data_IF_400752929242
#
_entry.id   IF_400752929242
#
_cell.length_a   1.000
_cell.length_b   1.000
_cell.length_c   1.000
_cell.angle_alpha   90.00
_cell.angle_beta   90.00
_cell.angle_gamma   90.00
#
_symmetry.space_group_name_H-M   'P 1'
#
loop_
_entity.id
_entity.type
_entity.pdbx_description
1 polymer ?
#
# COMPACT_ATOMS: atom_id res chain seq x y z
N UNK A 1 -62.34 -10.89 50.30
CA UNK A 1 -61.99 -9.51 51.45
C UNK A 1 -60.23 -9.81 50.88
N UNK A 2 -60.03 -7.81 50.68
CA UNK A 2 -58.63 -7.64 50.68
C UNK A 2 -57.80 -8.46 51.53
N UNK A 3 -56.19 -8.44 50.65
CA UNK A 3 -55.78 -6.99 50.49
C UNK A 3 -53.70 -7.91 50.07
N UNK A 4 -53.34 -7.41 49.52
CA UNK A 4 -51.95 -7.78 49.15
C UNK A 4 -51.63 -6.79 48.24
N UNK A 5 -51.46 -5.46 48.62
CA UNK A 5 -50.44 -4.63 48.16
C UNK A 5 -48.80 -4.78 48.08
N UNK A 6 -48.46 -5.30 47.23
CA UNK A 6 -46.53 -5.02 46.99
C UNK A 6 -46.42 -4.33 46.00
N UNK A 7 -45.88 -3.15 46.25
CA UNK A 7 -45.40 -2.40 45.33
C UNK A 7 -43.90 -2.84 44.62
N UNK A 8 -44.00 -2.44 43.46
CA UNK A 8 -42.69 -2.46 43.09
C UNK A 8 -42.48 -1.39 42.31
N UNK A 9 -41.45 0.05 41.98
CA UNK A 9 -41.29 0.59 41.35
C UNK A 9 -40.93 0.74 40.07
N UNK A 10 -41.42 1.27 39.03
CA UNK A 10 -40.58 1.72 37.99
C UNK A 10 -39.95 2.56 38.23
N UNK A 11 -38.69 1.93 38.09
CA UNK A 11 -37.26 2.43 38.23
C UNK A 11 -36.60 2.63 36.46
N UNK A 12 -37.06 4.19 35.86
CA UNK A 12 -36.43 4.48 35.04
C UNK A 12 -34.98 4.50 34.73
N UNK A 13 -34.48 3.38 33.96
CA UNK A 13 -33.35 3.38 34.03
C UNK A 13 -32.47 4.26 32.49
N UNK A 14 -31.82 5.09 33.22
CA UNK A 14 -32.21 6.33 31.96
C UNK A 14 -29.90 5.89 31.73
N UNK A 15 -30.18 4.73 30.68
CA UNK A 15 -28.91 4.61 30.26
C UNK A 15 -28.48 6.11 29.41
N UNK A 16 -27.33 6.67 30.56
CA UNK A 16 -26.49 7.91 29.90
C UNK A 16 -25.73 7.10 29.19
N UNK A 17 -26.10 7.03 27.69
CA UNK A 17 -24.57 7.20 26.51
C UNK A 17 -23.68 8.01 26.79
N UNK A 18 -22.59 7.67 27.46
CA UNK A 18 -21.71 8.35 27.69
C UNK A 18 -20.68 7.80 26.15
N UNK A 19 -20.94 8.08 25.20
CA UNK A 19 -19.79 8.23 24.16
C UNK A 19 -18.62 8.82 24.66
N UNK A 20 -17.52 7.89 24.45
CA UNK A 20 -15.82 7.96 25.00
C UNK A 20 -15.71 8.36 23.82
N UNK A 21 -15.16 9.49 23.39
CA UNK A 21 -14.41 10.37 21.84
C UNK A 21 -13.47 9.94 22.48
N UNK A 22 -13.22 8.67 21.39
CA UNK A 22 -11.85 8.27 20.80
C UNK A 22 -11.47 9.36 20.52
N UNK A 23 -10.29 10.00 21.26
CA UNK A 23 -9.29 11.11 20.31
C UNK A 23 -8.35 10.45 19.30
N UNK A 24 -8.42 10.38 18.24
CA UNK A 24 -7.75 9.81 17.09
C UNK A 24 -7.28 10.84 17.35
N UNK A 25 -5.09 10.21 17.69
CA UNK A 25 -4.02 10.59 17.46
C UNK A 25 -3.72 10.78 15.74
N UNK A 26 -4.30 11.29 15.18
CA UNK A 26 -3.89 11.38 13.61
C UNK A 26 -3.85 12.59 12.96
N UNK A 27 -2.75 13.51 13.45
CA UNK A 27 -1.95 14.82 13.05
C UNK A 27 -1.69 14.63 11.44
N UNK A 28 -3.09 15.16 10.95
CA UNK A 28 -2.78 14.68 9.35
C UNK A 28 -2.37 16.13 9.14
N UNK A 29 -0.77 15.73 8.79
CA UNK A 29 0.35 16.50 8.17
C UNK A 29 -0.36 15.85 6.33
N UNK A 30 -1.35 16.63 5.96
CA UNK A 30 -1.24 15.86 4.02
C UNK A 30 -0.24 16.70 3.29
N UNK A 31 0.27 15.68 3.11
CA UNK A 31 0.84 15.40 1.91
C UNK A 31 0.51 15.25 1.00
N UNK A 32 -0.11 16.12 0.08
CA UNK A 32 -0.95 16.41 -0.94
C UNK A 32 -1.03 15.34 -2.51
N UNK A 33 -0.89 13.94 -2.19
CA UNK A 33 -0.33 13.14 -3.19
C UNK A 33 -1.52 13.58 -4.46
N UNK A 34 -1.25 13.80 -5.68
CA UNK A 34 -1.49 14.57 -6.12
C UNK A 34 -2.51 12.93 -7.49
N UNK A 35 -3.58 12.61 -7.15
CA UNK A 35 -4.32 11.63 -7.83
C UNK A 35 -4.70 11.84 -9.21
N UNK A 36 -3.21 11.34 -10.17
CA UNK A 36 -3.19 11.16 -11.49
C UNK A 36 -5.20 10.12 -11.51
N UNK A 37 -5.74 11.67 -11.87
CA UNK A 37 -7.59 10.46 -11.96
C UNK A 37 -7.30 10.06 -13.80
N UNK A 38 -6.79 8.65 -13.40
CA UNK A 38 -6.96 7.99 -14.83
C UNK A 38 -8.64 7.38 -14.78
N UNK A 39 -9.07 8.03 -15.77
CA UNK A 39 -9.95 7.02 -16.74
C UNK A 39 -11.13 6.76 -15.74
N UNK A 40 -12.18 7.45 -15.87
CA UNK A 40 -13.86 7.16 -15.97
C UNK A 40 -14.69 7.80 -15.72
N UNK A 41 -15.06 8.74 -16.17
CA UNK A 41 -16.56 9.63 -16.06
C UNK A 41 -16.93 9.68 -17.77
N UNK A 42 -17.74 9.20 -17.94
CA UNK A 42 -18.30 9.33 -19.39
C UNK A 42 -18.54 10.50 -19.98
N UNK A 43 -17.88 11.24 -20.64
CA UNK A 43 -18.08 12.68 -21.70
C UNK A 43 -18.29 12.06 -22.98
N UNK A 44 -19.85 12.10 -23.78
CA UNK A 44 -20.72 12.07 -24.81
C UNK A 44 -19.77 12.94 -25.52
N UNK A 45 -19.12 12.65 -26.47
CA UNK A 45 -18.20 13.04 -27.85
C UNK A 45 -17.67 12.38 -28.26
N UNK A 46 -18.73 11.79 -29.02
CA UNK A 46 -18.36 11.39 -30.69
C UNK A 46 -18.49 12.79 -31.11
N UNK A 47 -17.69 13.76 -31.70
CA UNK A 47 -17.67 14.78 -32.60
C UNK A 47 -16.06 15.22 -32.82
N UNK A 48 -16.27 15.26 -33.62
CA UNK A 48 -14.51 15.86 -34.57
C UNK A 48 -13.51 15.57 -34.43
N UNK A 49 -12.18 15.20 -35.00
CA UNK A 49 -11.23 15.46 -35.73
C UNK A 49 -10.60 16.70 -35.05
N UNK A 50 -10.23 16.58 -34.10
CA UNK A 50 -9.70 17.11 -32.91
C UNK A 50 -7.94 16.93 -32.80
N UNK A 51 -7.35 17.40 -34.17
CA UNK A 51 -6.04 17.25 -33.71
C UNK A 51 -4.95 18.45 -32.61
N UNK A 52 -5.56 17.01 -31.65
CA UNK A 52 -5.05 17.65 -30.08
C UNK A 52 -3.36 17.48 -30.34
N UNK A 53 -2.91 18.41 -30.46
CA UNK A 53 -1.61 18.01 -30.69
C UNK A 53 -0.91 17.90 -29.44
N UNK A 54 -0.17 16.73 -29.65
CA UNK A 54 0.51 15.53 -28.76
C UNK A 54 1.89 16.35 -28.90
N UNK A 55 2.04 17.10 -27.63
CA UNK A 55 3.16 18.02 -27.31
C UNK A 55 4.25 17.46 -27.37
N UNK A 56 5.05 17.21 -27.95
CA UNK A 56 6.06 16.31 -28.09
C UNK A 56 7.41 17.45 -26.60
N UNK A 57 6.54 15.99 -25.40
CA UNK A 57 7.32 16.31 -24.31
C UNK A 57 8.68 14.85 -24.98
N UNK A 58 9.78 16.04 -25.36
CA UNK A 58 11.26 15.28 -25.82
C UNK A 58 11.18 14.30 -24.82
N UNK A 59 11.43 13.16 -25.71
CA UNK A 59 11.90 11.93 -24.51
C UNK A 59 13.30 12.14 -23.56
N UNK A 60 12.80 12.87 -22.69
CA UNK A 60 13.80 12.85 -21.39
C UNK A 60 15.02 11.39 -21.65
N UNK A 61 15.99 11.77 -22.71
CA UNK A 61 17.07 10.69 -22.55
C UNK A 61 17.56 10.08 -21.15
N UNK A 62 17.27 8.74 -21.04
CA UNK A 62 17.94 8.47 -19.37
C UNK A 62 19.03 8.21 -19.74
N UNK A 63 20.00 8.59 -18.90
CA UNK A 63 21.39 9.19 -18.57
C UNK A 63 21.89 7.34 -17.95
N UNK A 64 22.33 6.63 -18.82
CA UNK A 64 22.81 5.50 -18.23
C UNK A 64 24.44 5.36 -17.32
N UNK A 65 24.38 5.43 -16.57
CA UNK A 65 25.76 5.28 -15.79
C UNK A 65 26.71 3.81 -15.83
N UNK A 66 27.83 4.26 -15.77
CA UNK A 66 28.54 2.93 -16.36
C UNK A 66 28.69 2.00 -15.25
N UNK A 67 28.51 0.65 -15.46
CA UNK A 67 28.45 -0.12 -13.81
C UNK A 67 29.66 -0.28 -13.35
N UNK A 68 30.54 -0.55 -12.26
CA UNK A 68 31.48 -0.93 -11.77
C UNK A 68 32.03 -2.10 -11.86
N UNK A 69 32.90 -2.75 -12.76
CA UNK A 69 33.41 -3.60 -13.00
C UNK A 69 34.47 -4.65 -11.62
N UNK A 70 35.14 -3.86 -10.95
CA UNK A 70 36.11 -4.00 -9.64
C UNK A 70 35.00 -5.13 -9.10
N UNK A 71 35.75 -6.57 -8.69
CA UNK A 71 35.01 -7.21 -7.52
C UNK A 71 35.57 -6.63 -6.13
N UNK A 72 36.25 -6.37 -6.00
CA UNK A 72 36.78 -5.47 -4.23
C UNK A 72 35.86 -4.56 -4.19
N UNK A 73 35.52 -3.80 -5.41
CA UNK A 73 34.39 -2.07 -4.98
C UNK A 73 33.23 -3.31 -4.59
N UNK A 74 32.50 -4.15 -5.32
CA UNK A 74 31.50 -4.94 -5.77
C UNK A 74 30.81 -5.45 -3.86
N UNK A 75 32.31 -6.11 -3.27
CA UNK A 75 31.84 -6.43 -2.28
C UNK A 75 31.82 -5.27 -0.83
N UNK A 76 32.55 -4.69 -1.07
CA UNK A 76 32.46 -3.44 0.12
C UNK A 76 31.99 -2.29 0.46
N UNK A 77 31.46 -1.98 -1.27
CA UNK A 77 30.47 -0.77 -1.44
C UNK A 77 29.34 -1.03 -2.11
N UNK A 78 28.12 -0.15 -1.92
CA UNK A 78 26.46 -0.59 -2.22
C UNK A 78 26.96 0.73 -4.11
N UNK A 79 27.78 0.05 -4.43
CA UNK A 79 27.53 0.45 -6.05
C UNK A 79 26.28 1.29 -6.45
N UNK A 80 26.09 2.30 -6.49
CA UNK A 80 25.12 3.26 -7.19
C UNK A 80 24.08 3.77 -6.01
N UNK A 81 25.08 3.62 -4.98
CA UNK A 81 23.83 4.26 -3.77
C UNK A 81 23.84 6.39 -3.80
N UNK A 82 25.02 6.25 -4.44
CA UNK A 82 24.88 8.14 -4.35
C UNK A 82 24.63 8.39 -5.19
N UNK A 83 23.61 9.23 -5.27
CA UNK A 83 22.90 10.20 -6.72
C UNK A 83 23.58 11.13 -6.76
N UNK A 84 24.44 11.98 -6.05
CA UNK A 84 24.89 12.93 -6.16
C UNK A 84 26.06 12.49 -6.78
N UNK A 85 26.37 14.19 -7.75
CA UNK A 85 27.81 14.43 -7.89
C UNK A 85 28.93 14.54 -7.55
N UNK A 86 29.24 14.71 -6.27
CA UNK A 86 29.70 14.50 -5.64
C UNK A 86 29.51 13.41 -4.20
N UNK A 87 31.03 12.53 -3.57
CA UNK A 87 30.53 12.12 -2.54
C UNK A 87 30.79 10.28 -3.00
N UNK A 88 31.40 9.95 -2.19
CA UNK A 88 31.13 8.08 -2.42
C UNK A 88 29.97 7.73 -2.00
N UNK A 89 30.31 6.22 -2.42
CA UNK A 89 28.90 5.47 -2.09
C UNK A 89 29.04 4.28 -0.85
N UNK A 90 28.32 4.38 -0.23
CA UNK A 90 27.90 3.74 0.98
C UNK A 90 28.74 2.35 1.06
N UNK A 91 29.62 2.28 1.93
CA UNK A 91 30.52 1.52 2.75
C UNK A 91 29.81 0.44 3.42
N UNK A 92 29.79 -1.16 2.95
CA UNK A 92 29.25 -2.36 3.90
C UNK A 92 29.68 -2.48 5.17
N UNK A 93 29.52 -2.16 6.13
CA UNK A 93 29.47 -2.77 7.64
C UNK A 93 29.64 -4.43 7.86
N UNK A 94 29.79 -4.66 8.80
CA UNK A 94 29.79 -5.99 9.23
C UNK A 94 28.82 -6.42 9.34
N UNK A 95 28.48 -7.81 9.66
CA UNK A 95 26.70 -8.18 9.91
C UNK A 95 26.07 -7.83 11.05
N UNK A 96 27.11 -8.01 12.29
CA UNK A 96 26.38 -7.45 13.68
C UNK A 96 26.30 -6.01 13.76
N UNK A 97 26.42 -4.98 12.86
CA UNK A 97 25.95 -2.94 12.66
C UNK A 97 24.58 -3.61 11.80
N UNK A 98 23.63 -4.67 11.54
CA UNK A 98 22.75 -4.45 11.15
C UNK A 98 21.90 -4.68 11.97
N UNK A 99 20.75 -4.50 11.53
CA UNK A 99 19.46 -5.06 12.37
C UNK A 99 18.90 -6.70 12.19
N UNK A 100 19.21 -7.06 13.06
CA UNK A 100 18.54 -9.09 13.18
C UNK A 100 17.33 -9.34 12.47
N UNK A 101 16.36 -8.31 12.32
CA UNK A 101 15.34 -8.64 11.53
C UNK A 101 15.25 -8.62 10.29
N UNK A 102 16.60 -8.01 9.61
CA UNK A 102 16.89 -7.74 8.25
C UNK A 102 17.42 -9.54 7.60
N UNK A 103 17.56 -10.58 8.44
CA UNK A 103 18.89 -11.50 8.02
C UNK A 103 16.69 -12.50 8.60
N UNK A 104 15.83 -12.34 9.07
CA UNK A 104 14.74 -12.91 8.96
C UNK A 104 13.80 -12.74 8.07
N UNK A 105 14.47 -11.53 7.03
CA UNK A 105 13.29 -11.72 6.14
C UNK A 105 13.56 -12.47 4.95
N UNK A 106 12.36 -12.85 4.29
CA UNK A 106 12.51 -13.71 2.81
C UNK A 106 12.45 -13.51 1.75
N UNK A 107 13.86 -14.03 1.34
CA UNK A 107 14.36 -13.32 -0.10
C UNK A 107 13.99 -14.21 -0.79
N UNK A 108 13.35 -15.62 -0.99
CA UNK A 108 12.98 -16.40 -1.69
C UNK A 108 11.96 -16.40 -1.98
N UNK A 109 10.76 -17.38 -2.88
CA UNK A 109 9.51 -16.81 -3.50
C UNK A 109 8.57 -16.49 -2.45
N UNK A 110 7.57 -15.75 -2.96
CA UNK A 110 6.35 -15.16 -1.80
C UNK A 110 5.55 -16.68 -1.54
N UNK A 111 5.00 -16.40 -0.39
CA UNK A 111 4.51 -17.77 0.46
C UNK A 111 2.88 -17.75 -0.31
N UNK A 112 3.22 -19.03 -0.78
CA UNK A 112 1.63 -19.80 -1.57
C UNK A 112 0.60 -19.60 -0.29
N UNK A 113 -0.84 -19.48 -0.84
CA UNK A 113 -1.68 -19.21 0.41
C UNK A 113 -1.96 -20.23 1.23
N UNK A 114 -2.16 -21.39 0.71
CA UNK A 114 -2.02 -22.24 2.23
C UNK A 114 -0.62 -22.26 3.39
N UNK A 115 0.36 -21.85 3.19
CA UNK A 115 1.41 -21.51 3.64
C UNK A 115 1.08 -20.23 4.80
N UNK A 116 0.28 -19.66 4.69
CA UNK A 116 0.09 -18.26 5.37
C UNK A 116 -1.08 -18.89 6.68
N UNK A 117 -1.33 -18.56 7.85
CA UNK A 117 -1.71 -18.17 8.81
C UNK A 117 -3.12 -17.51 8.47
N UNK A 118 -4.45 -18.16 8.67
CA UNK A 118 -5.76 -17.72 8.49
C UNK A 118 -6.12 -16.53 9.37
N UNK A 119 -5.39 -16.03 10.45
CA UNK A 119 -5.44 -15.24 10.99
C UNK A 119 -5.06 -13.71 11.04
N UNK A 120 -3.68 -14.03 9.51
CA UNK A 120 -2.71 -12.89 9.25
C UNK A 120 -3.54 -11.90 8.25
N UNK A 121 -3.32 -10.75 8.43
CA UNK A 121 -3.57 -10.00 7.65
C UNK A 121 -3.01 -10.16 6.04
N UNK A 122 -1.56 -10.92 5.88
CA UNK A 122 -0.86 -11.02 4.82
C UNK A 122 -1.83 -12.02 4.24
N UNK A 123 -2.27 -12.95 4.64
CA UNK A 123 -3.35 -13.74 4.23
C UNK A 123 -4.45 -13.61 3.49
N UNK A 124 -5.16 -12.48 4.21
CA UNK A 124 -6.56 -11.78 3.39
C UNK A 124 -6.16 -10.67 2.36
N UNK A 125 -5.00 -10.78 2.12
CA UNK A 125 -4.13 -9.65 0.77
C UNK A 125 -4.52 -10.76 -0.27
N UNK A 126 -3.63 -12.21 -0.09
CA UNK A 126 -3.62 -12.71 -0.97
C UNK A 126 -4.57 -13.42 -1.52
N UNK A 127 -5.92 -13.64 -0.71
CA UNK A 127 -6.92 -14.34 -1.27
C UNK A 127 -8.28 -12.77 -2.09
N UNK A 128 -7.69 -11.47 -1.64
CA UNK A 128 -8.35 -10.65 -1.81
C UNK A 128 -7.73 -10.42 -3.15
N UNK A 129 -6.41 -10.57 -3.65
CA UNK A 129 -5.68 -10.60 -5.20
C UNK A 129 -6.39 -12.07 -5.65
N UNK A 130 -6.21 -13.08 -5.14
CA UNK A 130 -6.72 -14.29 -5.72
C UNK A 130 -8.00 -14.16 -6.54
N UNK A 131 -9.00 -13.43 -5.64
CA UNK A 131 -10.17 -13.56 -6.47
C UNK A 131 -10.15 -12.11 -7.53
N UNK A 132 -9.21 -11.28 -7.23
CA UNK A 132 -9.46 -10.15 -8.44
C UNK A 132 -8.91 -10.48 -9.91
N UNK A 133 -8.05 -11.45 -9.45
CA UNK A 133 -7.75 -12.25 -10.47
C UNK A 133 -9.10 -13.18 -11.84
N UNK A 134 -9.30 -13.93 -10.41
CA UNK A 134 -10.34 -14.76 -11.09
C UNK A 134 -11.56 -13.91 -12.19
N UNK A 135 -11.59 -12.64 -11.07
CA UNK A 135 -12.73 -11.83 -11.63
C UNK A 135 -12.60 -11.70 -13.03
N UNK A 136 -11.26 -10.93 -12.84
CA UNK A 136 -10.48 -10.32 -14.28
C UNK A 136 -10.61 -11.38 -15.10
N UNK A 137 -10.51 -12.46 -14.97
CA UNK A 137 -10.11 -13.49 -15.98
C UNK A 137 -11.47 -13.92 -16.53
N UNK A 138 -12.79 -14.20 -15.67
CA UNK A 138 -13.92 -14.38 -15.86
C UNK A 138 -14.91 -13.10 -16.96
N UNK A 139 -14.08 -11.66 -16.13
CA UNK A 139 -14.94 -10.40 -16.97
C UNK A 139 -14.42 -10.60 -18.28
N UNK A 140 -12.69 -10.87 -18.80
CA UNK A 140 -12.28 -11.13 -19.95
C UNK A 140 -13.05 -12.36 -21.20
N UNK A 141 -13.09 -13.19 -20.53
CA UNK A 141 -14.19 -14.51 -21.20
C UNK A 141 -15.60 -13.57 -21.75
N UNK A 142 -16.00 -12.66 -20.88
CA UNK A 142 -17.32 -12.53 -21.18
C UNK A 142 -17.49 -11.66 -22.34
N UNK A 143 -18.23 -12.07 -23.34
CA UNK A 143 -18.81 -10.88 -24.67
C UNK A 143 -19.89 -10.28 -24.39
N UNK A 144 -19.47 -8.91 -24.30
CA UNK A 144 -19.63 -7.41 -23.74
C UNK A 144 -21.22 -7.38 -22.60
#
# INVERSE_FOLDING_TARGET
MSSGFLSRAFLPLRQVITTQTSHLHSSAVTYAAVKKTTSAAGGVMGLGKGKKKVGKLGAMEKKEMPVETDPHKLVNYVCGSNIYTTGEDVKLQEDGAYPAWLWELRVGRAPALHELAPDSKRYWLRVRTAAMRRNNKLRAMRKF
#
